data_IF_253830055304
#
_entry.id   IF_253830055304
#
_cell.length_a   1.000
_cell.length_b   1.000
_cell.length_c   1.000
_cell.angle_alpha   90.00
_cell.angle_beta   90.00
_cell.angle_gamma   90.00
#
_symmetry.space_group_name_H-M   'P 1'
#
loop_
_entity.id
_entity.type
_entity.pdbx_description
1 polymer ?
#
# COMPACT_ATOMS: atom_id res chain seq x y z
N UNK A 1 0.32 -32.58 -5.63
CA UNK A 1 1.67 -31.99 -4.65
C UNK A 1 0.82 -30.46 -4.53
N UNK A 2 1.07 -29.92 -5.74
CA UNK A 2 0.53 -28.21 -5.60
C UNK A 2 -1.04 -28.18 -4.76
N UNK A 3 -1.78 -29.09 -5.36
CA UNK A 3 -2.95 -28.62 -5.13
C UNK A 3 -3.39 -29.09 -3.58
N UNK A 4 -2.53 -30.30 -2.92
CA UNK A 4 -2.59 -30.82 -1.87
C UNK A 4 -1.73 -29.67 -0.36
N UNK A 5 -1.04 -28.85 -1.62
CA UNK A 5 -0.09 -28.28 -0.23
C UNK A 5 -1.08 -26.97 -0.30
N UNK A 6 -2.35 -26.31 -1.15
CA UNK A 6 -3.20 -25.67 -1.28
C UNK A 6 -4.04 -25.72 -0.33
N UNK A 7 -4.44 -27.12 -0.56
CA UNK A 7 -5.79 -27.87 0.38
C UNK A 7 -5.70 -28.65 2.00
N UNK A 8 -4.19 -28.02 1.79
CA UNK A 8 -3.65 -28.58 3.53
C UNK A 8 -3.98 -30.06 4.10
N UNK A 9 -3.39 -30.92 2.72
CA UNK A 9 -3.62 -32.14 2.83
C UNK A 9 -1.98 -32.57 2.90
N UNK A 10 -0.45 -31.57 2.94
CA UNK A 10 0.37 -32.19 2.65
C UNK A 10 1.52 -32.84 4.25
N UNK A 11 -0.06 -32.43 5.46
CA UNK A 11 0.56 -32.96 6.44
C UNK A 11 0.17 -31.86 7.64
N UNK A 12 0.18 -33.00 9.39
CA UNK A 12 0.27 -31.88 10.00
C UNK A 12 1.24 -30.78 10.33
N UNK A 13 2.21 -30.98 10.25
CA UNK A 13 3.04 -29.60 10.29
C UNK A 13 3.28 -28.58 9.54
N UNK A 14 2.82 -29.23 8.04
CA UNK A 14 2.84 -28.29 7.22
C UNK A 14 1.76 -27.36 6.92
N UNK A 15 0.87 -28.13 7.78
CA UNK A 15 -0.89 -27.16 8.27
C UNK A 15 -0.27 -26.47 8.98
N UNK A 16 0.18 -26.78 10.03
CA UNK A 16 0.65 -25.74 11.31
C UNK A 16 1.16 -24.50 11.31
N UNK A 17 2.20 -24.99 10.00
CA UNK A 17 3.30 -24.22 9.23
C UNK A 17 2.32 -23.08 8.49
N UNK A 18 1.74 -23.17 7.53
CA UNK A 18 1.17 -22.61 7.09
C UNK A 18 0.16 -21.26 7.65
N UNK A 19 -0.47 -22.00 8.74
CA UNK A 19 -1.54 -21.50 9.56
C UNK A 19 -0.64 -20.38 10.41
N UNK A 20 0.46 -20.60 10.29
CA UNK A 20 1.19 -19.75 11.68
C UNK A 20 1.60 -18.80 10.78
N UNK A 21 2.16 -18.89 9.45
CA UNK A 21 2.77 -17.92 8.42
C UNK A 21 1.27 -16.96 7.96
N UNK A 22 0.36 -17.55 7.55
CA UNK A 22 -0.83 -16.47 7.79
C UNK A 22 -1.06 -15.14 8.67
N UNK A 23 -1.20 -16.27 9.89
CA UNK A 23 -1.31 -15.21 11.02
C UNK A 23 -0.58 -14.14 11.23
N UNK A 24 0.97 -14.56 10.61
CA UNK A 24 2.04 -13.80 10.82
C UNK A 24 1.67 -12.84 9.60
N UNK A 25 1.46 -12.97 8.23
CA UNK A 25 1.07 -12.06 7.74
C UNK A 25 0.45 -11.24 7.87
N UNK A 26 -0.77 -11.74 8.23
CA UNK A 26 -1.83 -10.80 8.90
C UNK A 26 -1.40 -9.84 9.88
N UNK A 27 -0.52 -10.21 10.87
CA UNK A 27 -0.28 -9.47 11.67
C UNK A 27 0.56 -8.36 11.09
N UNK A 28 1.38 -8.62 10.13
CA UNK A 28 2.69 -8.09 9.72
C UNK A 28 2.12 -7.16 8.47
N UNK A 29 0.95 -7.04 8.01
CA UNK A 29 -0.20 -6.47 7.48
C UNK A 29 -0.62 -5.26 8.25
N UNK A 30 -1.44 -5.68 9.17
CA UNK A 30 -1.88 -4.90 9.74
C UNK A 30 -1.43 -3.58 10.63
N UNK A 31 0.05 -4.52 11.32
CA UNK A 31 1.17 -3.77 12.06
C UNK A 31 1.65 -2.77 11.21
N UNK A 32 1.89 -3.39 9.83
CA UNK A 32 2.89 -2.40 9.20
C UNK A 32 1.99 -1.16 8.45
N UNK A 33 1.07 -0.99 8.41
CA UNK A 33 -0.26 -0.44 8.36
C UNK A 33 -0.28 0.90 8.95
N UNK A 34 -0.15 1.23 9.92
CA UNK A 34 0.61 1.92 10.82
C UNK A 34 1.92 3.05 10.35
N UNK A 35 2.64 2.09 10.42
CA UNK A 35 4.31 2.16 10.07
C UNK A 35 3.94 2.90 8.60
N UNK A 36 3.40 2.86 7.86
CA UNK A 36 3.08 3.36 6.40
C UNK A 36 2.97 4.52 6.66
N UNK A 37 1.02 4.52 7.23
CA UNK A 37 0.66 5.72 7.06
C UNK A 37 1.01 6.72 7.61
N UNK A 38 1.96 6.63 8.83
CA UNK A 38 2.55 7.26 9.71
C UNK A 38 3.73 7.39 8.78
N UNK A 39 4.21 7.50 7.47
CA UNK A 39 5.83 7.53 7.41
C UNK A 39 7.05 7.15 7.82
N UNK A 40 6.76 6.14 8.59
CA UNK A 40 8.30 5.52 9.10
C UNK A 40 8.32 4.55 8.69
N UNK A 41 8.44 3.84 7.48
CA UNK A 41 8.29 2.59 6.90
C UNK A 41 10.31 1.79 7.24
N UNK A 42 10.37 2.76 7.02
CA UNK A 42 12.08 2.58 7.66
C UNK A 42 12.56 2.35 8.74
N UNK A 43 11.68 2.42 9.90
CA UNK A 43 11.49 2.22 11.41
C UNK A 43 12.09 0.72 11.03
N UNK A 44 11.11 -0.69 10.28
CA UNK A 44 11.01 -1.84 10.29
C UNK A 44 12.33 -2.15 9.50
N UNK A 45 12.98 -1.66 9.11
CA UNK A 45 14.58 -2.10 8.61
C UNK A 45 15.57 -1.81 9.50
N UNK A 46 15.30 -0.51 10.41
CA UNK A 46 16.13 -0.87 10.91
C UNK A 46 16.13 -1.84 12.11
N UNK A 47 14.64 -1.71 12.87
CA UNK A 47 14.27 -3.53 13.85
C UNK A 47 15.27 -4.54 13.46
N UNK A 48 14.92 -4.83 12.34
CA UNK A 48 15.22 -5.97 11.37
C UNK A 48 16.86 -6.57 11.67
N UNK A 49 17.40 -5.18 10.76
CA UNK A 49 18.86 -5.41 11.09
C UNK A 49 19.74 -5.15 12.28
N UNK A 50 18.18 -5.09 13.78
CA UNK A 50 19.21 -5.17 14.91
C UNK A 50 18.77 -6.05 15.25
N UNK A 51 18.09 -6.95 14.83
CA UNK A 51 18.34 -8.25 15.56
C UNK A 51 19.51 -8.90 15.46
N UNK A 52 20.04 -8.88 14.09
CA UNK A 52 20.89 -9.64 14.03
C UNK A 52 21.85 -9.90 14.99
N UNK A 53 22.74 -8.72 15.75
CA UNK A 53 23.92 -9.07 16.82
C UNK A 53 23.22 -9.37 17.50
N UNK A 54 21.59 -9.48 18.54
CA UNK A 54 21.01 -9.88 18.94
C UNK A 54 20.61 -11.77 19.08
N UNK A 55 20.70 -12.07 17.78
CA UNK A 55 20.65 -13.21 17.44
C UNK A 55 21.61 -13.87 17.68
N UNK A 56 23.10 -13.70 17.79
CA UNK A 56 24.19 -13.32 17.51
C UNK A 56 24.96 -13.75 18.82
N UNK A 57 24.59 -12.91 19.63
CA UNK A 57 25.29 -12.92 20.62
C UNK A 57 24.14 -13.99 22.07
N UNK A 58 22.88 -14.17 21.88
CA UNK A 58 22.36 -14.64 22.30
C UNK A 58 22.65 -16.39 21.92
N UNK A 59 23.16 -16.57 20.88
CA UNK A 59 23.74 -17.63 20.79
C UNK A 59 25.13 -18.28 21.34
N UNK A 60 26.23 -17.24 21.18
CA UNK A 60 27.08 -17.01 21.95
C UNK A 60 27.10 -17.49 23.42
N UNK A 61 25.92 -16.57 24.17
CA UNK A 61 25.71 -16.82 25.67
C UNK A 61 25.40 -18.16 25.74
N UNK A 62 24.39 -19.32 24.96
CA UNK A 62 23.83 -20.28 25.40
C UNK A 62 24.74 -21.03 25.39
N UNK A 63 26.19 -20.95 24.07
CA UNK A 63 26.96 -21.96 24.03
C UNK A 63 28.03 -21.67 25.07
N UNK A 64 28.26 -20.24 25.36
CA UNK A 64 29.04 -20.25 26.72
C UNK A 64 28.46 -21.09 27.80
N UNK A 65 26.98 -20.79 28.16
CA UNK A 65 26.36 -21.72 29.84
C UNK A 65 26.73 -23.04 29.16
N UNK A 66 27.22 -23.71 28.12
CA UNK A 66 26.91 -25.29 27.87
C UNK A 66 25.97 -25.81 27.27
N UNK A 67 25.21 -24.70 26.37
CA UNK A 67 23.75 -25.08 26.25
C UNK A 67 23.87 -25.76 24.74
N UNK A 68 22.93 -26.37 23.72
CA UNK A 68 23.33 -26.51 22.31
C UNK A 68 23.24 -24.88 21.54
N UNK A 69 23.19 -24.23 21.99
CA UNK A 69 23.35 -22.21 21.02
C UNK A 69 21.20 -22.38 20.61
N UNK A 70 21.05 -23.49 19.81
CA UNK A 70 19.86 -23.01 19.02
C UNK A 70 18.30 -23.59 19.75
N UNK A 71 18.46 -23.02 21.03
CA UNK A 71 17.18 -22.81 21.51
C UNK A 71 16.27 -21.69 20.99
N UNK A 72 14.82 -22.00 20.28
CA UNK A 72 14.07 -20.63 19.63
C UNK A 72 14.12 -19.63 20.48
N UNK A 73 13.64 -20.18 21.78
CA UNK A 73 13.14 -18.77 22.74
C UNK A 73 14.42 -17.63 23.17
N UNK A 74 15.69 -18.58 23.29
CA UNK A 74 16.97 -18.07 23.54
C UNK A 74 17.08 -16.97 22.38
N UNK A 75 17.07 -17.30 21.14
CA UNK A 75 17.35 -16.91 20.12
C UNK A 75 16.42 -15.68 19.78
N UNK A 76 15.25 -15.73 19.86
CA UNK A 76 14.26 -14.58 19.84
C UNK A 76 14.33 -13.77 20.67
N UNK A 77 14.50 -14.22 22.00
CA UNK A 77 14.85 -13.06 23.75
C UNK A 77 15.90 -12.41 23.09
N UNK A 78 17.15 -12.94 22.66
CA UNK A 78 18.49 -12.04 22.15
C UNK A 78 18.01 -11.18 20.90
N UNK A 79 17.13 -11.36 20.18
CA UNK A 79 16.77 -10.42 18.62
C UNK A 79 15.86 -9.47 19.37
N UNK A 80 15.21 -9.96 20.63
CA UNK A 80 13.87 -8.93 20.82
C UNK A 80 14.81 -7.58 22.27
N UNK A 81 15.39 -8.28 22.49
CA UNK A 81 16.42 -7.34 23.02
C UNK A 81 17.41 -6.26 22.32
N UNK A 82 18.42 -7.04 21.58
CA UNK A 82 18.75 -6.40 20.68
C UNK A 82 18.13 -5.25 20.34
N UNK A 83 17.00 -5.53 19.03
CA UNK A 83 15.83 -4.59 18.54
C UNK A 83 15.68 -3.79 19.26
N UNK A 84 15.08 -4.13 20.42
CA UNK A 84 14.74 -3.17 21.34
C UNK A 84 15.35 -2.04 21.76
N UNK A 85 16.80 -2.06 22.10
CA UNK A 85 17.49 -1.33 22.28
C UNK A 85 18.15 -0.82 21.08
N UNK A 86 18.32 -0.86 20.10
CA UNK A 86 18.36 -0.39 18.38
C UNK A 86 16.85 0.79 18.48
N UNK A 87 16.36 0.28 18.56
CA UNK A 87 14.59 1.27 18.53
C UNK A 87 14.84 2.19 19.53
N UNK A 88 15.23 2.02 20.84
CA UNK A 88 15.44 2.87 21.79
C UNK A 88 16.43 4.02 21.69
N UNK A 89 17.41 3.18 20.86
CA UNK A 89 18.51 4.65 20.43
C UNK A 89 17.80 5.10 18.96
N UNK A 90 17.49 4.56 18.16
CA UNK A 90 16.77 5.49 17.30
C UNK A 90 15.92 6.65 17.46
N UNK A 91 14.70 6.31 18.42
CA UNK A 91 13.76 7.38 19.40
C UNK A 91 14.75 8.40 19.94
N UNK A 92 15.97 7.57 20.98
CA UNK A 92 16.30 8.80 21.55
C UNK A 92 17.51 10.06 20.69
N UNK A 93 18.25 9.34 19.62
CA UNK A 93 19.07 9.91 18.43
C UNK A 93 17.85 10.98 17.87
N UNK A 94 16.61 10.57 17.43
CA UNK A 94 15.72 11.51 16.24
C UNK A 94 15.29 12.31 17.61
N UNK A 95 15.19 12.44 18.76
CA UNK A 95 14.05 13.21 19.75
C UNK A 95 15.00 13.92 20.65
N UNK A 96 16.28 13.81 20.93
CA UNK A 96 17.62 14.26 21.56
C UNK A 96 18.44 15.04 20.78
N UNK A 97 18.81 14.70 19.36
CA UNK A 97 19.95 15.47 18.90
C UNK A 97 18.83 16.38 17.68
N UNK A 98 19.83 16.54 16.61
CA UNK A 98 19.76 17.85 16.07
C UNK A 98 19.53 16.81 14.18
N UNK A 99 19.37 15.13 14.44
CA UNK A 99 19.52 14.31 13.32
C UNK A 99 18.10 14.03 12.70
N UNK A 100 18.04 14.10 11.72
CA UNK A 100 16.95 13.61 10.94
C UNK A 100 16.72 12.41 11.16
N UNK A 101 15.40 11.91 11.41
CA UNK A 101 14.87 10.50 11.57
C UNK A 101 15.57 9.51 10.74
N UNK A 102 15.59 9.98 9.90
CA UNK A 102 15.99 9.08 8.24
C UNK A 102 17.77 8.52 8.95
N UNK A 103 18.36 9.81 8.94
CA UNK A 103 19.81 9.57 9.40
C UNK A 103 20.08 8.62 10.64
N UNK A 104 19.79 8.97 11.66
CA UNK A 104 19.41 8.58 12.94
C UNK A 104 19.09 6.45 12.58
N UNK A 105 17.97 6.66 11.92
CA UNK A 105 17.51 5.12 11.49
C UNK A 105 19.10 4.48 10.65
N UNK A 106 19.10 5.31 9.56
CA UNK A 106 20.48 5.17 8.96
C UNK A 106 21.74 4.43 9.34
N UNK A 107 22.16 5.18 10.45
CA UNK A 107 22.80 5.10 11.43
C UNK A 107 22.72 3.80 12.70
N UNK A 108 22.02 3.62 12.97
CA UNK A 108 21.63 2.26 13.62
C UNK A 108 21.45 1.10 12.58
N UNK A 109 21.36 1.48 11.66
CA UNK A 109 21.22 -0.13 11.02
C UNK A 109 22.48 -0.09 10.63
N UNK A 110 23.12 0.59 10.08
CA UNK A 110 24.47 0.68 9.98
C UNK A 110 25.91 -0.25 11.15
N UNK A 111 25.70 0.33 12.03
CA UNK A 111 25.88 -0.01 13.26
C UNK A 111 25.59 -1.40 13.64
N UNK A 112 24.20 -1.71 13.68
CA UNK A 112 24.40 -2.96 14.61
C UNK A 112 24.54 -4.25 13.21
N UNK A 113 23.93 -3.33 11.99
CA UNK A 113 24.34 -4.80 11.09
C UNK A 113 25.88 -5.39 10.87
N UNK A 114 26.16 -4.08 10.98
CA UNK A 114 27.69 -4.21 10.99
C UNK A 114 28.52 -4.67 11.68
N UNK A 115 28.19 -4.61 13.13
CA UNK A 115 28.63 -5.35 14.71
C UNK A 115 28.11 -6.79 14.37
N UNK A 116 26.58 -6.50 14.14
CA UNK A 116 26.46 -8.44 13.73
C UNK A 116 27.09 -9.29 12.97
N UNK A 117 27.27 -8.39 12.32
CA UNK A 117 27.95 -9.91 11.01
C UNK A 117 29.44 -9.74 11.60
N UNK A 118 30.01 -9.38 12.08
CA UNK A 118 31.04 -8.95 12.88
C UNK A 118 30.77 -10.46 13.96
N UNK A 119 30.09 -10.62 14.58
CA UNK A 119 29.83 -11.85 15.83
C UNK A 119 29.68 -12.78 14.81
N UNK A 120 28.52 -12.77 13.22
CA UNK A 120 28.20 -14.04 13.04
C UNK A 120 29.76 -14.42 12.58
N UNK A 121 30.79 -13.78 11.83
CA UNK A 121 32.17 -14.13 11.63
C UNK A 121 32.69 -14.70 12.75
N UNK A 122 32.64 -14.40 13.90
CA UNK A 122 32.78 -15.09 14.88
C UNK A 122 32.53 -16.69 15.24
N UNK A 123 31.45 -16.45 15.07
CA UNK A 123 30.60 -17.69 15.64
C UNK A 123 31.26 -18.60 14.69
N UNK A 124 30.93 -18.46 13.09
CA UNK A 124 31.37 -18.87 12.10
C UNK A 124 33.15 -19.98 12.54
N UNK A 125 33.97 -19.40 13.30
CA UNK A 125 35.17 -19.83 13.39
C UNK A 125 35.45 -20.47 14.70
N UNK A 126 34.10 -20.83 15.50
CA UNK A 126 33.71 -21.31 16.52
C UNK A 126 34.31 -22.43 16.21
N UNK A 127 34.55 -23.60 16.71
CA UNK A 127 34.24 -25.46 16.55
C UNK A 127 33.02 -25.67 17.16
N UNK A 128 32.24 -25.04 18.74
CA UNK A 128 32.06 -25.39 19.06
C UNK A 128 30.06 -24.63 19.18
N UNK A 129 29.09 -25.06 19.33
CA UNK A 129 27.06 -24.89 19.14
C UNK A 129 27.18 -25.70 17.24
N UNK A 130 26.22 -25.85 17.48
CA UNK A 130 25.55 -26.17 15.88
C UNK A 130 25.09 -25.22 14.88
N UNK A 131 26.30 -24.40 14.50
CA UNK A 131 26.45 -23.03 13.50
C UNK A 131 25.37 -23.26 12.58
N UNK A 132 25.25 -24.99 11.74
CA UNK A 132 24.69 -24.95 10.58
C UNK A 132 23.36 -24.71 11.18
N UNK A 133 22.83 -23.78 9.40
CA UNK A 133 21.29 -23.67 9.47
C UNK A 133 20.79 -22.19 10.82
N UNK A 134 21.92 -21.74 10.93
CA UNK A 134 21.76 -19.89 11.45
C UNK A 134 22.02 -19.20 10.12
N UNK A 135 22.11 -19.18 9.33
CA UNK A 135 21.99 -18.49 7.64
C UNK A 135 20.58 -18.87 7.30
N UNK A 136 20.06 -19.78 7.54
CA UNK A 136 18.89 -20.77 7.02
C UNK A 136 17.74 -19.74 7.63
N UNK A 137 18.32 -19.95 9.34
CA UNK A 137 17.24 -19.34 10.22
C UNK A 137 17.05 -17.93 10.19
N UNK A 138 18.31 -17.13 9.20
CA UNK A 138 18.37 -15.45 9.22
C UNK A 138 17.57 -15.19 7.18
N UNK A 139 18.00 -16.13 6.90
CA UNK A 139 17.15 -15.99 5.54
C UNK A 139 15.16 -16.68 5.54
N UNK A 140 15.17 -16.96 6.52
CA UNK A 140 14.06 -17.69 6.67
C UNK A 140 13.26 -18.98 6.71
N UNK A 141 13.07 -20.18 6.74
CA UNK A 141 13.26 -21.58 6.23
C UNK A 141 12.28 -21.97 7.52
N UNK A 142 10.90 -22.64 7.14
CA UNK A 142 10.46 -23.19 7.89
C UNK A 142 10.64 -24.72 7.72
N UNK A 143 11.52 -25.28 6.65
CA UNK A 143 12.10 -26.56 6.57
C UNK A 143 12.68 -26.93 8.10
N UNK A 144 12.18 -27.99 8.55
CA UNK A 144 12.48 -28.69 10.06
C UNK A 144 11.77 -27.93 11.12
N UNK A 145 10.69 -27.17 10.71
CA UNK A 145 10.72 -26.56 11.76
C UNK A 145 9.86 -27.45 12.75
N UNK A 146 9.99 -27.30 13.89
CA UNK A 146 9.36 -28.12 15.10
C UNK A 146 7.89 -27.63 15.32
N UNK A 147 6.77 -29.06 15.42
CA UNK A 147 5.50 -28.46 16.12
C UNK A 147 5.14 -27.33 16.88
N UNK A 148 5.99 -27.34 17.76
CA UNK A 148 6.60 -26.54 19.35
C UNK A 148 6.43 -24.67 19.01
N UNK A 149 7.55 -24.95 18.04
CA UNK A 149 7.68 -23.67 17.67
C UNK A 149 6.67 -23.00 16.84
N UNK A 150 6.23 -23.67 15.65
CA UNK A 150 4.95 -23.25 14.89
C UNK A 150 3.72 -22.83 15.66
N UNK A 151 3.74 -23.72 17.21
CA UNK A 151 2.42 -23.00 17.95
C UNK A 151 2.99 -21.44 18.82
N UNK A 152 4.49 -21.55 19.06
CA UNK A 152 4.37 -19.99 19.48
C UNK A 152 4.50 -18.84 18.52
N UNK A 153 4.49 -19.31 17.30
CA UNK A 153 4.53 -18.21 16.14
C UNK A 153 2.68 -17.90 16.07
N UNK A 154 2.39 -19.16 15.70
CA UNK A 154 1.27 -18.92 15.50
C UNK A 154 0.07 -17.87 16.52
N UNK A 155 0.80 -18.25 17.93
CA UNK A 155 0.59 -17.61 19.42
C UNK A 155 0.29 -16.43 19.23
N UNK A 156 1.92 -16.14 18.73
CA UNK A 156 2.49 -14.74 19.34
C UNK A 156 1.81 -13.91 17.95
N UNK A 157 1.75 -14.29 16.87
CA UNK A 157 1.27 -13.51 15.74
C UNK A 157 -0.30 -13.31 16.06
N UNK A 158 -1.21 -14.14 16.38
CA UNK A 158 -2.28 -14.04 17.15
C UNK A 158 -2.75 -12.68 17.83
N UNK A 159 -1.78 -13.58 19.00
CA UNK A 159 -1.79 -12.31 19.97
C UNK A 159 -1.52 -10.74 19.51
N UNK A 160 -0.39 -10.67 18.90
CA UNK A 160 0.32 -9.02 18.50
C UNK A 160 -1.15 -8.51 17.30
N UNK A 161 -1.85 -9.71 16.45
CA UNK A 161 -2.55 -8.99 15.56
C UNK A 161 -4.28 -8.61 16.25
N UNK A 162 -4.49 -9.51 17.69
CA UNK A 162 -5.30 -8.92 18.87
C UNK A 162 -4.63 -7.15 19.23
N UNK A 163 -3.94 -7.31 20.00
CA UNK A 163 -3.27 -6.18 20.51
C UNK A 163 -3.54 -4.75 19.14
N UNK A 164 -2.89 -5.00 17.70
CA UNK A 164 -2.73 -4.05 17.12
C UNK A 164 -4.72 -3.62 16.58
N UNK A 165 -5.11 -4.58 16.81
CA UNK A 165 -6.88 -4.75 16.47
C UNK A 165 -7.41 -3.57 17.98
N UNK A 166 -6.95 -3.95 19.25
CA UNK A 166 -7.79 -3.17 20.50
C UNK A 166 -6.66 -1.68 20.31
N UNK A 167 -5.30 -1.39 19.62
CA UNK A 167 -5.25 -0.32 19.51
C UNK A 167 -4.94 0.81 18.22
N UNK A 168 -6.11 -0.30 17.48
CA UNK A 168 -6.60 0.74 16.31
C UNK A 168 -7.30 1.93 16.16
N UNK A 169 -7.45 2.42 17.49
CA UNK A 169 -8.13 3.97 17.36
C UNK A 169 -7.16 4.86 17.66
N UNK A 170 -6.46 4.52 19.12
CA UNK A 170 -5.07 5.49 18.83
C UNK A 170 -4.43 5.63 18.17
N UNK A 171 -4.28 4.59 17.98
CA UNK A 171 -3.13 4.62 16.84
C UNK A 171 -3.59 5.08 15.25
N UNK A 172 -4.82 5.21 15.11
CA UNK A 172 -5.58 5.97 13.61
C UNK A 172 -5.27 7.40 14.11
N UNK A 173 -5.71 8.01 15.50
CA UNK A 173 -5.82 9.02 15.67
C UNK A 173 -4.43 9.80 15.72
N UNK A 174 -3.45 9.13 16.61
CA UNK A 174 -1.72 9.96 16.36
C UNK A 174 -1.44 9.64 14.69
N UNK A 175 -1.90 9.22 14.00
CA UNK A 175 -1.14 9.10 12.52
C UNK A 175 -1.73 10.02 11.87
N UNK A 176 -3.14 10.33 11.71
CA UNK A 176 -3.58 11.39 10.90
C UNK A 176 -3.62 13.23 11.62
N UNK A 177 -3.54 13.12 12.84
CA UNK A 177 -3.77 14.40 13.75
C UNK A 177 -3.22 13.88 15.28
N UNK A 178 -2.06 14.44 15.34
CA UNK A 178 -0.93 14.27 16.38
C UNK A 178 -1.56 15.34 17.67
N UNK A 179 -1.74 16.88 16.78
CA UNK A 179 -2.13 17.66 17.79
C UNK A 179 -3.64 17.29 18.63
N UNK A 180 -4.19 17.08 17.50
CA UNK A 180 -5.90 16.77 18.08
C UNK A 180 -5.74 15.32 19.23
N UNK A 181 -4.91 14.63 18.98
CA UNK A 181 -4.28 13.24 19.62
C UNK A 181 -4.08 13.84 21.38
N UNK A 182 -3.18 15.18 20.80
CA UNK A 182 -2.71 15.35 22.28
C UNK A 182 -3.92 16.06 22.69
N UNK A 183 -4.34 17.03 22.46
CA UNK A 183 -6.00 17.52 22.58
C UNK A 183 -6.64 17.32 23.41
N UNK A 184 -7.04 15.68 23.01
CA UNK A 184 -7.93 14.88 23.66
C UNK A 184 -7.29 14.05 24.54
N UNK A 185 -6.09 14.53 25.38
CA UNK A 185 -5.44 14.16 26.41
C UNK A 185 -4.76 12.19 25.91
N UNK A 186 -4.63 12.25 24.66
CA UNK A 186 -3.89 11.01 24.36
C UNK A 186 -2.11 11.00 24.17
N UNK A 187 -1.37 10.73 24.61
CA UNK A 187 0.41 10.92 24.72
C UNK A 187 0.67 9.77 23.17
N UNK A 188 1.17 10.87 22.42
CA UNK A 188 1.19 10.21 21.16
C UNK A 188 2.97 9.70 21.40
N UNK A 189 3.83 10.17 22.00
CA UNK A 189 5.01 9.19 22.08
C UNK A 189 5.24 7.75 22.61
N UNK A 190 3.65 7.60 23.85
CA UNK A 190 3.55 6.58 24.35
C UNK A 190 2.36 5.38 22.95
N UNK A 191 2.01 6.25 21.96
CA UNK A 191 1.45 5.94 21.30
C UNK A 191 2.23 5.16 20.05
N UNK A 192 3.69 5.89 19.78
CA UNK A 192 4.40 5.62 19.14
C UNK A 192 5.41 4.30 19.35
N UNK A 193 5.89 4.66 20.75
CA UNK A 193 6.19 3.65 21.18
C UNK A 193 5.37 1.98 21.35
N UNK A 194 4.15 2.21 21.06
CA UNK A 194 3.25 1.33 21.21
C UNK A 194 3.07 0.24 19.63
N UNK A 195 2.89 1.30 18.77
CA UNK A 195 3.32 1.22 17.45
C UNK A 195 4.68 0.42 17.05
N UNK A 196 5.48 1.09 17.50
CA UNK A 196 7.00 0.21 17.29
C UNK A 196 6.96 -0.83 18.06
N UNK A 197 6.80 -1.06 19.30
CA UNK A 197 6.42 -2.54 19.93
C UNK A 197 5.53 -3.28 18.96
N UNK A 198 4.72 -2.80 18.96
CA UNK A 198 3.81 -4.21 18.02
C UNK A 198 4.98 -4.15 16.37
N UNK A 199 5.55 -3.39 15.78
CA UNK A 199 6.27 -3.80 14.63
C UNK A 199 7.33 -5.03 15.54
N UNK A 200 8.05 -4.04 16.23
CA UNK A 200 9.11 -5.27 17.03
C UNK A 200 8.67 -6.49 17.04
N UNK A 201 7.17 -6.78 17.72
CA UNK A 201 6.87 -8.24 18.07
C UNK A 201 6.43 -9.11 16.76
N UNK A 202 6.05 -8.17 15.45
CA UNK A 202 6.07 -9.04 14.06
C UNK A 202 7.23 -9.34 13.96
N UNK A 203 8.64 -8.33 13.91
CA UNK A 203 9.44 -9.03 13.25
C UNK A 203 10.29 -10.06 14.38
N UNK A 204 10.74 -9.79 15.41
CA UNK A 204 10.79 -11.33 16.36
C UNK A 204 10.35 -12.74 15.93
N UNK A 205 8.79 -12.26 15.98
CA UNK A 205 7.94 -13.47 15.77
C UNK A 205 8.12 -13.90 14.39
N UNK A 206 8.38 -13.21 13.42
CA UNK A 206 8.43 -13.66 12.07
C UNK A 206 9.75 -14.07 11.38
N UNK A 207 10.86 -14.05 12.14
CA UNK A 207 12.62 -14.18 12.13
C UNK A 207 12.36 -15.81 11.38
N UNK A 208 11.80 -16.39 12.14
CA UNK A 208 11.76 -17.67 11.85
C UNK A 208 11.37 -18.13 10.33
N UNK A 209 10.25 -17.84 10.08
CA UNK A 209 9.68 -18.09 8.35
C UNK A 209 9.36 -17.12 7.53
N UNK A 210 9.77 -15.93 8.15
CA UNK A 210 10.35 -14.61 6.35
C UNK A 210 11.81 -14.73 5.99
N UNK A 211 12.56 -14.39 7.69
CA UNK A 211 13.86 -13.90 7.84
C UNK A 211 13.87 -12.56 8.02
N UNK A 212 15.05 -12.02 8.37
CA UNK A 212 15.46 -11.28 8.88
C UNK A 212 15.41 -9.94 7.72
N UNK A 213 15.70 -10.17 6.49
CA UNK A 213 15.83 -8.90 5.77
C UNK A 213 14.59 -8.51 5.13
N UNK A 214 13.16 -9.86 4.52
CA UNK A 214 12.32 -9.93 4.17
C UNK A 214 11.25 -9.77 4.65
N UNK A 215 10.98 -9.50 6.18
CA UNK A 215 9.79 -9.23 7.10
C UNK A 215 9.45 -7.42 6.97
N UNK A 216 10.26 -7.05 6.97
CA UNK A 216 10.51 -5.58 6.47
C UNK A 216 9.48 -5.64 4.87
N UNK A 217 9.54 -6.52 4.34
CA UNK A 217 8.74 -6.66 3.01
C UNK A 217 7.34 -6.92 3.33
N UNK A 218 7.13 -7.74 4.31
CA UNK A 218 5.82 -8.11 4.39
C UNK A 218 5.31 -7.07 5.24
N UNK A 219 5.62 -5.87 6.06
CA UNK A 219 5.50 -5.40 6.81
C UNK A 219 4.94 -3.61 5.86
N UNK A 220 5.54 -3.70 4.61
CA UNK A 220 5.51 -2.59 3.51
C UNK A 220 4.21 -3.43 2.72
N UNK A 221 4.73 -3.92 1.90
CA UNK A 221 4.01 -4.42 0.80
C UNK A 221 2.01 -4.71 0.79
N UNK A 222 1.39 -5.35 1.83
CA UNK A 222 0.06 -5.64 2.07
C UNK A 222 0.05 -3.95 2.45
N UNK A 223 0.07 -3.32 3.04
CA UNK A 223 -0.11 -2.03 3.42
C UNK A 223 -0.35 -1.19 2.08
N UNK A 224 0.39 -1.22 1.69
CA UNK A 224 0.77 -0.09 0.35
C UNK A 224 -0.37 -0.81 -0.79
N UNK A 225 -0.23 -2.08 -0.92
CA UNK A 225 -1.28 -2.73 -1.86
C UNK A 225 -2.50 -2.46 -1.42
N UNK A 226 -2.81 -2.47 -0.68
CA UNK A 226 -4.31 -2.14 0.45
C UNK A 226 -5.00 -0.62 0.20
N UNK A 227 -3.51 0.25 0.08
CA UNK A 227 -4.16 1.68 0.11
C UNK A 227 -4.21 2.05 -1.32
N UNK A 228 -3.88 1.23 -2.88
CA UNK A 228 -4.63 1.92 -3.60
C UNK A 228 -5.95 1.86 -3.74
N UNK A 229 -6.66 0.41 -3.21
CA UNK A 229 -8.07 0.31 -3.20
C UNK A 229 -9.28 1.11 -2.60
N UNK A 230 -8.20 1.57 -1.05
CA UNK A 230 -9.23 2.52 -0.46
C UNK A 230 -8.03 2.99 0.34
N UNK A 231 -9.16 4.71 0.75
CA UNK A 231 -8.35 5.72 1.71
C UNK A 231 -9.19 5.59 3.03
N UNK A 232 -10.34 4.40 3.49
CA UNK A 232 -10.70 4.54 4.98
C UNK A 232 -9.60 3.85 5.50
N UNK A 233 -9.03 3.78 6.72
CA UNK A 233 -8.24 3.23 7.45
C UNK A 233 -8.42 1.95 7.84
N UNK A 234 -9.93 1.29 8.23
CA UNK A 234 -10.28 0.35 8.48
C UNK A 234 -10.46 -0.72 7.71
N UNK A 235 -10.61 -0.10 6.35
CA UNK A 235 -10.55 -1.41 4.96
C UNK A 235 -9.08 -0.96 4.49
N UNK A 236 -8.09 -0.31 4.74
CA UNK A 236 -6.52 -0.75 4.36
C UNK A 236 -6.12 -1.37 5.44
N UNK A 237 -6.46 -1.62 6.40
CA UNK A 237 -6.34 -2.23 8.12
C UNK A 237 -6.84 -4.25 7.61
N UNK A 238 -7.96 -4.26 7.05
CA UNK A 238 -8.80 -5.21 6.71
C UNK A 238 -8.27 -5.98 5.36
N UNK A 239 -7.99 -4.99 4.34
CA UNK A 239 -7.21 -5.35 2.84
C UNK A 239 -6.00 -5.96 3.30
N UNK A 240 -4.85 -5.06 3.85
CA UNK A 240 -3.39 -5.55 4.45
C UNK A 240 -3.32 -6.55 5.21
N UNK A 241 -4.43 -6.78 6.19
CA UNK A 241 -4.38 -8.27 6.39
C UNK A 241 -4.60 -9.30 5.58
N UNK A 242 -5.89 -9.15 4.81
CA UNK A 242 -6.03 -9.95 3.83
C UNK A 242 -4.96 -10.18 2.97
N UNK A 243 -4.26 -9.56 2.16
CA UNK A 243 -3.36 -9.47 1.18
C UNK A 243 -1.53 -9.94 1.85
N UNK A 244 -1.44 -9.62 3.04
CA UNK A 244 -0.29 -10.11 3.87
C UNK A 244 -0.60 -11.59 4.23
N UNK A 245 -1.54 -11.95 4.80
CA UNK A 245 -1.81 -13.16 4.96
C UNK A 245 -2.40 -14.15 3.77
N UNK A 246 -2.91 -13.86 2.38
CA UNK A 246 -2.62 -14.64 1.30
C UNK A 246 -1.52 -15.01 0.73
N UNK A 247 -0.38 -13.75 0.68
CA UNK A 247 0.90 -13.49 0.76
C UNK A 247 1.32 -14.86 1.19
N UNK A 248 1.55 -14.69 2.67
CA UNK A 248 2.00 -15.66 3.32
C UNK A 248 1.56 -16.85 3.32
N UNK A 249 0.05 -17.09 3.29
CA UNK A 249 -0.43 -18.29 2.69
C UNK A 249 0.11 -19.62 1.79
N UNK A 250 0.04 -17.97 0.31
CA UNK A 250 0.33 -19.06 -1.01
C UNK A 250 2.11 -19.45 -0.88
N UNK A 251 2.50 -18.70 -0.03
CA UNK A 251 4.20 -18.51 -0.30
C UNK A 251 4.73 -19.90 0.81
N UNK A 252 4.19 -20.29 1.90
CA UNK A 252 4.17 -20.84 3.03
C UNK A 252 3.96 -22.61 2.13
N UNK A 253 2.65 -22.41 1.41
CA UNK A 253 2.18 -23.75 0.46
C UNK A 253 2.65 -24.23 -0.49
N UNK A 254 3.23 -22.92 -1.36
CA UNK A 254 4.35 -23.31 -2.42
C UNK A 254 5.75 -23.93 -2.40
N UNK A 255 6.38 -23.49 -0.79
CA UNK A 255 7.75 -23.53 -0.30
C UNK A 255 6.72 -25.26 0.21
N UNK A 256 6.24 -25.49 0.71
CA UNK A 256 5.82 -27.05 1.14
C UNK A 256 5.94 -27.48 -0.15
N UNK A 257 5.32 -27.20 -0.87
CA UNK A 257 4.71 -28.11 -2.80
C UNK A 257 5.92 -28.77 -2.91
N UNK A 258 7.21 -27.58 -2.95
CA UNK A 258 8.45 -27.59 -4.34
C UNK A 258 9.69 -28.28 -2.70
N UNK A 259 10.62 -29.05 -3.02
CA UNK A 259 12.30 -28.87 -2.43
C UNK A 259 12.92 -27.88 -2.54
N UNK A 260 13.58 -27.50 -1.68
CA UNK A 260 14.73 -26.82 -1.44
C UNK A 260 14.18 -25.56 -1.97
N UNK A 261 12.97 -24.77 -1.55
CA UNK A 261 12.52 -23.41 -1.67
C UNK A 261 12.38 -22.53 -0.72
N UNK A 262 13.08 -21.25 -0.53
CA UNK A 262 13.27 -20.91 0.84
C UNK A 262 11.52 -19.96 0.88
N UNK A 263 11.31 -20.07 1.93
CA UNK A 263 9.97 -19.99 2.67
C UNK A 263 9.43 -18.56 2.34
N UNK A 264 10.77 -17.78 3.06
CA UNK A 264 10.89 -16.28 3.18
C UNK A 264 10.73 -15.24 1.45
N UNK A 265 11.76 -15.42 0.84
CA UNK A 265 11.58 -15.26 -0.55
C UNK A 265 10.60 -15.24 -1.38
N UNK A 266 9.34 -16.68 -1.56
CA UNK A 266 8.31 -16.67 -2.04
C UNK A 266 6.83 -15.74 -1.37
N UNK A 267 7.17 -15.94 -0.15
CA UNK A 267 6.12 -15.08 0.71
C UNK A 267 6.28 -13.55 0.15
N UNK A 268 7.42 -13.04 -0.43
CA UNK A 268 7.54 -11.64 -0.78
C UNK A 268 7.02 -11.78 -2.03
N UNK A 269 7.31 -12.97 -2.86
CA UNK A 269 7.28 -12.94 -4.54
C UNK A 269 5.88 -12.85 -4.81
N UNK A 270 5.17 -13.38 -4.18
CA UNK A 270 3.75 -13.90 -3.84
C UNK A 270 3.11 -12.41 -3.61
N UNK A 271 3.66 -11.53 -2.76
CA UNK A 271 2.94 -10.37 -1.99
C UNK A 271 3.09 -9.23 -2.91
N UNK A 272 4.41 -9.01 -3.32
CA UNK A 272 4.80 -8.33 -5.01
C UNK A 272 3.86 -8.27 -6.08
N UNK A 273 3.58 -10.12 -6.58
CA UNK A 273 2.37 -10.13 -7.19
C UNK A 273 0.77 -9.46 -6.84
N UNK A 274 0.73 -9.15 -5.68
CA UNK A 274 -0.40 -8.89 -5.30
C UNK A 274 -0.42 -6.98 -5.28
N UNK A 275 0.60 -6.68 -5.36
CA UNK A 275 1.40 -5.37 -5.26
C UNK A 275 0.99 -5.08 -6.90
N UNK A 276 1.55 -5.67 -7.90
CA UNK A 276 1.63 -5.08 -9.27
C UNK A 276 0.57 -5.68 -9.81
N UNK A 277 -0.45 -6.27 -9.30
CA UNK A 277 -2.28 -6.04 -9.60
C UNK A 277 -2.52 -5.09 -9.30
N UNK A 278 -2.68 -4.97 -8.21
CA UNK A 278 -3.61 -3.48 -7.47
C UNK A 278 -2.76 -2.56 -7.81
N UNK A 279 -1.15 -1.78 -8.22
CA UNK A 279 -0.99 -1.13 -9.06
C UNK A 279 -1.71 -0.76 -10.79
N UNK A 280 -1.50 -2.13 -11.28
CA UNK A 280 -2.15 -2.00 -12.61
C UNK A 280 -4.10 -1.46 -12.63
N UNK A 281 -4.51 -2.57 -12.08
CA UNK A 281 -6.16 -2.59 -11.80
C UNK A 281 -6.75 -1.62 -10.69
N UNK A 282 -6.28 -1.09 -9.72
CA UNK A 282 -7.07 -0.59 -8.75
C UNK A 282 -7.78 0.48 -9.21
N UNK A 283 -9.09 0.89 -9.04
CA UNK A 283 -9.99 1.87 -9.53
C UNK A 283 -9.62 3.37 -9.40
N UNK A 284 -9.34 3.58 -8.24
CA UNK A 284 -8.88 4.90 -8.01
C UNK A 284 -7.19 5.84 -8.82
N UNK A 285 -6.43 4.26 -8.37
CA UNK A 285 -4.67 4.88 -8.23
C UNK A 285 -4.24 3.77 -9.19
N UNK A 286 -4.51 2.78 -9.86
CA UNK A 286 -4.17 2.10 -10.42
C UNK A 286 -3.81 2.72 -12.16
N UNK A 287 -2.50 2.49 -12.48
CA UNK A 287 -2.04 2.94 -13.79
C UNK A 287 -3.06 2.99 -15.16
N UNK A 288 -3.97 1.61 -15.20
CA UNK A 288 -5.09 1.36 -16.32
C UNK A 288 -6.08 1.97 -16.29
N UNK A 289 -6.24 2.53 -14.96
CA UNK A 289 -7.82 3.39 -14.30
C UNK A 289 -7.30 4.62 -15.10
N UNK A 290 -6.01 5.36 -14.21
CA UNK A 290 -5.59 6.66 -14.51
C UNK A 290 -5.26 6.94 -16.39
N UNK A 291 -4.83 5.94 -16.93
CA UNK A 291 -4.62 5.65 -18.36
C UNK A 291 -6.56 5.99 -19.37
N UNK A 292 -7.00 5.16 -19.01
CA UNK A 292 -8.72 5.02 -19.45
C UNK A 292 -9.13 6.54 -19.28
N UNK A 293 -9.08 7.11 -17.45
CA UNK A 293 -9.31 8.65 -17.71
C UNK A 293 -8.71 9.07 -18.47
N UNK A 294 -7.82 9.40 -18.37
CA UNK A 294 -7.14 10.32 -19.70
C UNK A 294 -7.65 10.16 -21.01
N UNK A 295 -7.39 9.21 -21.14
CA UNK A 295 -7.73 8.48 -22.48
C UNK A 295 -9.69 9.40 -22.94
N UNK A 296 -10.15 8.97 -22.15
CA UNK A 296 -11.87 9.21 -21.74
C UNK A 296 -11.72 11.04 -22.19
N UNK A 297 -11.13 11.77 -21.52
CA UNK A 297 -10.73 12.62 -21.23
C UNK A 297 -10.50 13.67 -22.37
N UNK A 298 -9.18 13.25 -22.98
CA UNK A 298 -9.16 13.67 -24.33
C UNK A 298 -9.92 13.12 -25.34
N UNK A 299 -10.64 11.81 -25.01
CA UNK A 299 -11.78 12.02 -26.17
C UNK A 299 -13.05 13.10 -26.11
N UNK A 300 -13.31 13.18 -24.76
CA UNK A 300 -14.23 13.97 -24.77
C UNK A 300 -14.05 15.82 -24.63
N UNK A 301 -12.47 16.37 -25.02
CA UNK A 301 -12.38 17.43 -25.04
C UNK A 301 -12.24 17.30 -26.82
N UNK A 302 -11.73 16.56 -27.49
CA UNK A 302 -11.54 16.79 -28.70
C UNK A 302 -12.83 16.79 -29.64
N UNK A 303 -14.21 15.52 -29.15
CA UNK A 303 -15.42 15.52 -29.39
C UNK A 303 -16.13 16.78 -29.05
N UNK A 304 -16.01 17.48 -27.66
CA UNK A 304 -16.07 18.91 -28.19
C UNK A 304 -15.83 20.13 -28.38
N UNK A 305 -14.78 20.20 -28.55
CA UNK A 305 -13.77 21.24 -29.26
C UNK A 305 -14.17 20.94 -30.77
N UNK A 306 -14.11 19.93 -31.75
CA UNK A 306 -14.60 19.30 -33.05
C UNK A 306 -16.02 19.79 -33.16
N UNK A 307 -16.85 19.26 -32.24
CA UNK A 307 -18.26 19.98 -32.21
C UNK A 307 -18.63 21.70 -32.66
N UNK A 308 -17.76 22.14 -31.48
CA UNK A 308 -17.81 23.98 -31.27
C UNK A 308 -17.30 24.56 -32.82
N UNK A 309 -16.15 23.76 -33.51
CA UNK A 309 -15.45 24.10 -34.28
C UNK A 309 -16.17 23.89 -35.73
N UNK A 310 -17.15 22.65 -35.87
CA UNK A 310 -18.13 22.79 -36.83
C UNK A 310 -19.22 23.51 -36.97
N UNK A 311 -19.44 23.84 -35.33
CA UNK A 311 -20.84 24.54 -35.14
C UNK A 311 -20.87 25.82 -35.87
N UNK A 312 -19.09 26.50 -35.60
CA UNK A 312 -18.69 27.81 -35.80
C UNK A 312 -18.15 27.92 -37.71
N UNK A 313 -18.33 26.56 -38.12
CA UNK A 313 -17.60 26.73 -39.26
C UNK A 313 -16.17 26.95 -39.43
N UNK A 314 -15.35 26.58 -38.50
CA UNK A 314 -14.06 26.93 -38.33
C UNK A 314 -13.51 25.38 -38.80
N UNK A 315 -12.39 25.32 -39.86
CA UNK A 315 -11.85 24.11 -40.26
C UNK A 315 -11.02 23.50 -39.31
N UNK A 316 -11.27 22.24 -39.02
CA UNK A 316 -10.13 21.09 -38.16
C UNK A 316 -9.29 20.88 -38.67
N UNK A 317 -7.96 20.96 -38.30
CA UNK A 317 -6.61 20.65 -38.59
C UNK A 317 -6.23 19.08 -38.04
N UNK A 318 -6.70 19.27 -36.13
CA UNK A 318 -6.07 18.37 -35.29
C UNK A 318 -6.89 17.16 -36.32
N UNK A 319 -5.93 16.08 -36.50
CA UNK A 319 -5.98 14.44 -37.12
C UNK A 319 -6.83 13.61 -36.19
N UNK A 320 -6.45 13.54 -34.82
CA UNK A 320 -7.00 12.71 -34.14
C UNK A 320 -8.72 13.14 -33.81
N UNK A 321 -9.01 15.07 -33.83
CA UNK A 321 -10.25 15.20 -33.79
C UNK A 321 -11.25 14.66 -34.88
N UNK A 322 -11.00 14.91 -36.40
CA UNK A 322 -11.46 14.74 -37.15
C UNK A 322 -11.75 12.62 -37.27
N UNK A 323 -10.73 11.75 -36.75
CA UNK A 323 -10.61 10.43 -36.74
C UNK A 323 -11.82 10.15 -35.95
N UNK A 324 -12.44 10.78 -34.54
CA UNK A 324 -12.99 11.05 -33.61
C UNK A 324 -14.59 11.11 -33.93
N UNK A 325 -14.62 12.31 -34.79
CA UNK A 325 -15.60 12.62 -35.29
C UNK A 325 -16.52 11.98 -35.89
N UNK A 326 -15.51 11.15 -37.06
CA UNK A 326 -16.00 10.48 -38.00
C UNK A 326 -15.93 9.00 -38.09
N UNK A 327 -15.55 8.66 -36.79
CA UNK A 327 -16.00 6.97 -35.83
C UNK A 327 -17.89 7.51 -34.82
N UNK A 328 -17.74 8.37 -34.74
CA UNK A 328 -18.95 9.20 -34.49
C UNK A 328 -19.92 9.16 -35.53
N UNK A 329 -19.67 8.54 -36.68
CA UNK A 329 -20.56 9.41 -37.77
C UNK A 329 -21.15 10.51 -37.77
N UNK A 330 -20.34 11.70 -36.90
CA UNK A 330 -20.74 13.15 -37.19
C UNK A 330 -20.35 14.40 -38.38
N UNK A 331 -19.12 13.38 -39.00
CA UNK A 331 -18.33 14.16 -40.41
C UNK A 331 -17.80 13.37 -41.08
N UNK A 332 -18.07 13.26 -42.71
CA UNK A 332 -17.43 12.15 -43.45
C UNK A 332 -16.69 11.99 -43.62
N UNK A 333 -15.58 11.95 -44.70
CA UNK A 333 -14.20 11.64 -45.20
C UNK A 333 -13.84 12.73 -45.69
N UNK A 334 -14.34 13.83 -46.14
CA UNK A 334 -14.24 15.42 -46.85
C UNK A 334 -14.51 15.88 -46.02
N UNK A 335 -14.36 15.78 -44.64
CA UNK A 335 -14.18 16.85 -43.61
C UNK A 335 -15.67 17.65 -43.59
N UNK A 336 -17.02 17.22 -44.45
CA UNK A 336 -18.15 17.37 -44.18
C UNK A 336 -19.01 16.89 -42.95
N UNK A 337 -19.93 18.09 -42.07
CA UNK A 337 -20.86 17.79 -41.20
C UNK A 337 -21.58 16.78 -41.73
N UNK A 338 -22.37 15.43 -41.14
CA UNK A 338 -23.49 14.81 -41.47
C UNK A 338 -24.75 15.81 -40.80
N UNK A 339 -25.71 15.04 -41.08
CA UNK A 339 -26.93 15.84 -40.70
C UNK A 339 -27.09 15.57 -38.85
N UNK A 340 -26.48 14.39 -38.69
CA UNK A 340 -26.24 14.29 -37.31
C UNK A 340 -25.34 15.05 -36.21
N UNK A 341 -24.38 15.30 -37.20
CA UNK A 341 -23.25 16.27 -36.76
C UNK A 341 -23.60 17.82 -36.69
N UNK A 342 -24.44 18.12 -37.51
CA UNK A 342 -25.06 19.43 -37.64
C UNK A 342 -26.10 19.83 -36.15
N UNK A 343 -26.82 19.10 -35.71
CA UNK A 343 -27.36 18.91 -34.96
C UNK A 343 -26.60 19.01 -33.69
N UNK A 344 -25.77 17.92 -33.59
CA UNK A 344 -24.85 18.05 -32.08
C UNK A 344 -24.03 19.31 -31.74
N UNK A 345 -23.46 19.66 -33.00
CA UNK A 345 -22.80 21.09 -33.19
C UNK A 345 -23.61 22.00 -32.56
N UNK A 346 -24.49 22.55 -33.35
CA UNK A 346 -25.91 23.51 -32.64
C UNK A 346 -26.37 23.18 -31.62
N UNK A 347 -26.54 21.87 -30.85
CA UNK A 347 -26.57 21.93 -29.66
C UNK A 347 -25.37 22.38 -28.47
N UNK A 348 -24.19 21.61 -29.27
CA UNK A 348 -23.02 21.87 -28.55
C UNK A 348 -22.54 23.52 -28.18
N UNK A 349 -23.19 24.09 -29.26
CA UNK A 349 -22.57 25.70 -29.35
C UNK A 349 -24.04 26.42 -28.57
N UNK A 350 -25.56 25.79 -28.26
CA UNK A 350 -26.04 26.39 -27.43
C UNK A 350 -25.93 26.35 -25.47
N UNK A 351 -25.79 25.13 -25.96
CA UNK A 351 -25.35 24.86 -24.52
C UNK A 351 -24.06 25.42 -24.02
N UNK A 352 -23.20 26.57 -25.42
CA UNK A 352 -21.77 26.77 -24.28
C UNK A 352 -22.45 28.74 -24.11
N UNK A 353 -23.44 28.72 -25.40
CA UNK A 353 -23.86 30.21 -25.10
C UNK A 353 -24.95 30.17 -24.18
N UNK A 354 -25.70 29.57 -23.30
CA UNK A 354 -26.35 28.81 -22.12
C UNK A 354 -25.51 29.30 -20.87
N UNK A 355 -23.95 28.29 -20.66
CA UNK A 355 -23.29 28.46 -20.05
C UNK A 355 -22.20 30.10 -20.23
N UNK A 356 -22.65 30.62 -21.20
CA UNK A 356 -21.47 31.71 -20.96
C UNK A 356 -22.54 32.67 -19.88
N UNK A 357 -24.08 32.61 -20.39
CA UNK A 357 -24.78 33.70 -19.27
C UNK A 357 -24.96 33.08 -17.93
N UNK A 358 -24.96 31.76 -17.24
CA UNK A 358 -24.75 31.38 -16.33
C UNK A 358 -23.61 31.80 -15.87
N UNK A 359 -22.12 32.09 -16.30
CA UNK A 359 -21.13 32.56 -15.76
C UNK A 359 -21.59 33.72 -15.29
N UNK A 360 -22.05 34.62 -15.86
CA UNK A 360 -22.19 36.23 -15.77
C UNK A 360 -23.92 36.33 -14.88
N UNK A 361 -24.30 35.81 -14.19
CA UNK A 361 -25.21 36.14 -13.88
C UNK A 361 -25.25 35.51 -12.71
N UNK A 362 -25.03 36.67 -11.52
CA UNK A 362 -25.32 36.16 -9.77
C UNK A 362 -25.91 35.19 -9.51
N UNK A 363 -27.22 34.96 -10.07
CA UNK A 363 -28.35 34.14 -9.39
C UNK A 363 -27.82 32.46 -9.42
N UNK A 364 -26.57 32.56 -10.46
CA UNK A 364 -26.41 31.18 -10.70
C UNK A 364 -25.13 31.00 -10.09
N UNK A 365 -24.46 31.63 -9.44
CA UNK A 365 -23.39 31.46 -9.14
C UNK A 365 -22.70 30.22 -8.47
N UNK A 366 -23.67 29.65 -7.60
CA UNK A 366 -23.27 28.05 -6.87
C UNK A 366 -23.36 26.93 -8.52
N UNK A 367 -24.14 27.02 -9.53
CA UNK A 367 -24.10 26.69 -10.61
C UNK A 367 -22.67 26.63 -11.71
N UNK A 368 -22.42 27.81 -12.02
CA UNK A 368 -21.06 28.22 -12.42
C UNK A 368 -19.73 28.08 -12.06
N UNK A 369 -19.92 27.73 -10.47
CA UNK A 369 -18.48 26.94 -10.30
C UNK A 369 -18.62 24.97 -11.15
N UNK A 370 -19.69 24.66 -11.39
CA UNK A 370 -19.56 23.69 -12.44
C UNK A 370 -18.87 23.24 -13.69
N UNK A 371 -18.86 24.78 -13.79
CA UNK A 371 -17.84 24.96 -15.01
C UNK A 371 -16.71 24.44 -15.47
N UNK A 372 -16.59 23.05 -16.31
CA UNK A 372 -15.10 22.64 -16.78
C UNK A 372 -15.07 22.81 -18.25
N UNK A 373 -16.05 23.43 -18.96
CA UNK A 373 -15.92 23.09 -20.42
C UNK A 373 -16.78 21.86 -21.33
N UNK A 374 -16.56 20.73 -20.26
CA UNK A 374 -17.51 19.67 -20.52
C UNK A 374 -18.75 18.98 -20.08
N UNK A 375 -19.11 19.78 -19.03
CA UNK A 375 -20.61 19.14 -18.28
C UNK A 375 -21.36 19.40 -18.72
N UNK A 376 -22.25 18.72 -19.24
CA UNK A 376 -23.91 18.88 -19.91
C UNK A 376 -24.47 19.95 -18.56
N UNK A 377 -24.89 20.79 -19.38
CA UNK A 377 -25.73 21.96 -18.49
C UNK A 377 -27.00 21.36 -17.95
N UNK A 378 -27.91 20.80 -18.39
CA UNK A 378 -28.55 19.61 -18.62
C UNK A 378 -28.48 19.01 -16.90
N UNK A 379 -27.12 18.84 -16.65
CA UNK A 379 -26.81 17.69 -15.26
C UNK A 379 -26.91 18.78 -14.38
N UNK A 380 -26.80 20.20 -14.32
CA UNK A 380 -26.71 21.09 -13.49
C UNK A 380 -27.99 21.85 -13.40
N UNK A 381 -28.37 22.46 -14.60
CA UNK A 381 -29.89 22.90 -14.42
C UNK A 381 -31.23 22.11 -14.61
N UNK A 382 -31.82 22.61 -13.74
CA UNK A 382 -33.44 22.07 -14.31
C UNK A 382 -33.86 22.40 -15.91
N UNK A 383 -34.74 21.56 -16.11
CA UNK A 383 -35.42 22.36 -17.17
C UNK A 383 -36.04 23.62 -17.27
N UNK A 384 -36.86 24.14 -16.31
CA UNK A 384 -37.41 25.32 -16.60
C UNK A 384 -36.72 25.91 -16.24
N UNK A 385 -35.74 26.24 -15.77
CA UNK A 385 -34.18 26.89 -15.64
C UNK A 385 -33.74 27.29 -16.81
N UNK A 386 -33.30 26.09 -18.22
CA UNK A 386 -33.38 26.19 -19.20
C UNK A 386 -34.08 26.53 -19.83
N UNK A 387 -35.11 26.58 -20.24
CA UNK A 387 -36.24 27.48 -20.73
C UNK A 387 -36.30 28.74 -20.10
N UNK A 388 -35.59 28.91 -19.30
CA UNK A 388 -35.79 30.54 -18.94
C UNK A 388 -34.43 31.06 -19.61
N UNK A 389 -33.55 30.33 -19.84
CA UNK A 389 -32.26 31.10 -20.29
C UNK A 389 -32.37 31.17 -22.37
N UNK A 390 -33.07 29.97 -22.33
CA UNK A 390 -33.25 30.27 -24.06
C UNK A 390 -34.29 31.24 -24.81
N UNK A 391 -35.24 31.76 -23.62
CA UNK A 391 -35.87 32.54 -23.63
C UNK A 391 -35.09 34.16 -23.94
N UNK A 392 -34.55 34.02 -22.56
CA UNK A 392 -32.96 35.18 -22.96
C UNK A 392 -32.34 34.80 -24.18
N UNK A 393 -31.64 33.74 -24.58
CA UNK A 393 -30.86 33.83 -25.89
C UNK A 393 -31.48 33.88 -26.92
N UNK A 394 -33.05 33.70 -27.01
CA UNK A 394 -33.81 34.39 -28.53
C UNK A 394 -34.13 35.11 -28.30
N UNK A 395 -34.06 36.37 -27.42
CA UNK A 395 -34.48 37.97 -27.19
C UNK A 395 -33.23 38.69 -27.37
N UNK A 396 -31.55 38.08 -27.20
CA UNK A 396 -30.59 38.65 -27.69
C UNK A 396 -30.30 38.45 -29.06
N UNK A 397 -31.08 37.65 -30.06
CA UNK A 397 -30.41 37.32 -31.10
C UNK A 397 -31.35 38.20 -32.19
N UNK A 398 -32.34 38.44 -31.52
CA UNK A 398 -33.73 39.41 -31.98
C UNK A 398 -33.16 40.85 -32.30
N UNK A 399 -31.82 41.60 -31.71
CA UNK A 399 -31.10 42.47 -31.64
C UNK A 399 -29.79 42.61 -32.28
N UNK A 400 -29.09 41.70 -33.02
CA UNK A 400 -28.16 41.72 -34.02
C UNK A 400 -28.83 42.41 -35.50
N UNK A 401 -28.52 43.78 -35.94
CA UNK A 401 -28.78 44.29 -37.04
C UNK A 401 -28.05 43.68 -38.17
#
# INVERSE_FOLDING_TARGET
MIFDALSLQLGYNATLVTIGATLLGMAGGVGGTFLFLRKRALVSDAISHATLPGVALAFMVMVALGGDGRSLTGLLAGAALSAAAGLLIVSWLSTRTRLAEDAAIGSVLSVFFGFGIVLLTIIQTMNTGRQAGLESFLLGATAGMLRSEAFIIAISAALTLVLVLVLRRPLTLASFDPEYATATGQNVTRTDLAMMGIVLAVTVVGLKIVGLILIVALLIIPPVTARFWTERTDHVLMLSALFGGLAAYGGAALSAALPDLPTGPIIVLVGFGFFVVSLLFAPGRGVVSALLRHRRFQRQVHLRQGLLALAQGQPIFERLTLRLLQAEGWVRPDGVATRQGQLRASKALRDEDRWQLVRHDPAYEAAALHYDGLTAIESVLTADQLDALDARLGAKGRVRP
#
